data_IF_175416230791
#
_entry.id   IF_175416230791
#
_cell.length_a   1.000
_cell.length_b   1.000
_cell.length_c   1.000
_cell.angle_alpha   90.00
_cell.angle_beta   90.00
_cell.angle_gamma   90.00
#
_symmetry.space_group_name_H-M   'P 1'
#
loop_
_entity.id
_entity.type
_entity.pdbx_description
1 polymer ?
#
# COMPACT_ATOMS: atom_id res chain seq x y z
N UNK A 1 -38.97 -8.45 11.45
CA UNK A 1 -38.59 -9.32 10.09
C UNK A 1 -37.18 -10.06 10.53
N UNK A 2 -36.62 -11.06 9.96
CA UNK A 2 -35.33 -11.50 9.86
C UNK A 2 -34.70 -10.67 10.46
N UNK A 3 -34.15 -9.56 10.29
CA UNK A 3 -33.47 -9.06 10.96
C UNK A 3 -33.53 -8.64 12.43
N UNK A 4 -34.88 -8.18 12.67
CA UNK A 4 -35.45 -8.38 13.87
C UNK A 4 -35.30 -9.06 14.86
N UNK A 5 -35.10 -10.53 14.80
CA UNK A 5 -35.74 -11.96 15.45
C UNK A 5 -34.14 -12.11 15.36
N UNK A 6 -32.80 -12.00 14.28
CA UNK A 6 -31.40 -11.57 14.36
C UNK A 6 -30.78 -11.24 15.72
N UNK A 7 -31.74 -9.49 15.60
CA UNK A 7 -31.17 -8.50 16.67
C UNK A 7 -31.29 -8.69 18.11
N UNK A 8 -32.18 -9.46 18.51
CA UNK A 8 -32.01 -9.70 19.42
C UNK A 8 -31.30 -10.91 20.34
N UNK A 9 -31.16 -11.93 19.32
CA UNK A 9 -30.31 -13.41 19.73
C UNK A 9 -28.48 -12.79 19.54
N UNK A 10 -28.42 -11.56 18.86
CA UNK A 10 -26.74 -11.34 18.43
C UNK A 10 -26.67 -10.43 19.54
N UNK A 11 -27.82 -9.42 19.69
CA UNK A 11 -27.87 -8.56 20.77
C UNK A 11 -27.17 -9.26 22.33
N UNK A 12 -28.18 -10.31 22.77
CA UNK A 12 -27.94 -11.05 23.46
C UNK A 12 -26.16 -11.80 23.74
N UNK A 13 -26.04 -12.08 22.75
CA UNK A 13 -24.55 -12.53 22.63
C UNK A 13 -23.26 -11.47 22.95
N UNK A 14 -23.55 -10.13 21.92
CA UNK A 14 -22.60 -9.15 22.01
C UNK A 14 -22.17 -8.76 24.16
N UNK A 15 -23.70 -8.84 24.34
CA UNK A 15 -23.43 -8.64 26.14
C UNK A 15 -22.56 -9.62 26.53
N UNK A 16 -23.19 -11.18 26.61
CA UNK A 16 -22.43 -12.20 26.70
C UNK A 16 -20.45 -12.08 26.84
N UNK A 17 -20.84 -11.71 25.69
CA UNK A 17 -18.90 -11.48 24.74
C UNK A 17 -18.53 -10.42 25.42
N UNK A 18 -19.17 -9.10 26.61
CA UNK A 18 -18.74 -7.96 26.31
C UNK A 18 -17.90 -6.73 25.52
N UNK A 19 -18.83 -7.24 24.44
CA UNK A 19 -18.47 -6.62 22.87
C UNK A 19 -20.09 -5.66 22.94
N UNK A 20 -21.08 -5.46 23.67
CA UNK A 20 -21.90 -4.05 23.41
C UNK A 20 -21.62 -2.88 23.24
N UNK A 21 -20.15 -2.57 24.12
CA UNK A 21 -20.24 -1.14 24.40
C UNK A 21 -19.12 -0.72 23.19
N UNK A 22 -18.21 -2.08 22.56
CA UNK A 22 -17.43 -1.64 21.43
C UNK A 22 -18.27 -1.31 20.01
N UNK A 23 -19.36 -2.38 20.12
CA UNK A 23 -21.08 -2.14 19.15
C UNK A 23 -21.65 -0.72 19.22
N UNK A 24 -21.84 -0.37 20.60
CA UNK A 24 -22.77 0.41 20.99
C UNK A 24 -22.36 1.99 20.57
N UNK A 25 -21.09 1.89 20.84
CA UNK A 25 -20.03 3.38 21.52
C UNK A 25 -19.32 3.50 20.20
N UNK A 26 -19.35 2.88 19.39
CA UNK A 26 -17.91 2.85 18.43
C UNK A 26 -18.47 2.55 17.13
N UNK A 27 -18.94 1.16 16.48
CA UNK A 27 -19.14 0.87 15.86
C UNK A 27 -20.64 1.29 15.01
N UNK A 28 -21.59 1.26 16.00
CA UNK A 28 -22.96 2.16 15.42
C UNK A 28 -22.95 3.45 15.20
N UNK A 29 -21.93 4.11 16.27
CA UNK A 29 -22.16 5.78 15.95
C UNK A 29 -20.91 6.31 14.73
N UNK A 30 -20.39 5.07 14.12
CA UNK A 30 -19.62 5.14 13.09
C UNK A 30 -20.16 5.62 11.66
N UNK A 31 -21.46 4.32 11.70
CA UNK A 31 -22.13 4.33 10.62
C UNK A 31 -22.95 5.89 9.68
N UNK A 32 -23.57 6.51 10.87
CA UNK A 32 -23.86 7.94 10.23
C UNK A 32 -22.85 8.56 9.67
N UNK A 33 -21.88 8.82 10.00
CA UNK A 33 -20.38 9.20 10.05
C UNK A 33 -19.67 8.61 8.46
N UNK A 34 -19.54 6.94 8.17
CA UNK A 34 -19.40 6.60 6.92
C UNK A 34 -20.38 7.03 5.76
N UNK A 35 -21.73 6.89 5.92
CA UNK A 35 -22.64 7.21 5.07
C UNK A 35 -22.93 8.79 4.66
N UNK A 36 -22.36 9.76 5.52
CA UNK A 36 -22.36 10.96 4.98
C UNK A 36 -20.64 11.25 4.40
N UNK A 37 -19.63 10.54 4.69
CA UNK A 37 -18.59 10.63 3.62
C UNK A 37 -18.88 9.58 2.03
N UNK A 38 -19.36 9.04 2.09
CA UNK A 38 -19.71 8.40 0.45
C UNK A 38 -21.07 9.10 0.49
N UNK A 39 -21.72 9.87 0.54
CA UNK A 39 -22.91 10.35 0.18
C UNK A 39 -22.43 11.84 -0.31
N UNK A 40 -21.38 12.28 0.34
CA UNK A 40 -20.74 13.74 -0.29
C UNK A 40 -19.87 13.41 -1.15
N UNK A 41 -18.83 12.19 -1.43
CA UNK A 41 -17.79 11.88 -2.03
C UNK A 41 -16.83 12.88 -2.17
N UNK A 42 -15.96 12.67 -3.52
CA UNK A 42 -14.91 13.40 -3.18
C UNK A 42 -14.53 13.90 -5.14
N UNK A 43 -14.10 15.24 -4.93
CA UNK A 43 -14.18 15.88 -6.26
C UNK A 43 -12.75 15.39 -7.16
N UNK A 44 -12.83 15.26 -8.66
CA UNK A 44 -11.62 15.08 -9.22
C UNK A 44 -11.62 16.27 -10.03
N UNK A 45 -10.72 16.67 -10.19
CA UNK A 45 -9.26 16.72 -11.83
C UNK A 45 -9.84 15.92 -12.97
N UNK A 46 -10.54 16.12 -13.64
CA UNK A 46 -10.56 15.21 -14.77
C UNK A 46 -9.61 15.57 -15.99
N UNK A 47 -9.50 17.09 -16.06
CA UNK A 47 -8.37 17.22 -16.90
C UNK A 47 -6.53 16.98 -16.85
N UNK A 48 -6.93 17.01 -15.41
CA UNK A 48 -5.18 16.88 -15.58
C UNK A 48 -5.61 15.50 -15.39
N UNK A 49 -6.17 14.46 -15.11
CA UNK A 49 -5.86 13.25 -15.23
C UNK A 49 -5.79 12.66 -16.64
N UNK A 50 -6.91 13.36 -17.33
CA UNK A 50 -7.02 12.84 -19.11
C UNK A 50 -5.08 13.23 -19.39
N UNK A 51 -4.76 14.51 -19.14
CA UNK A 51 -3.48 14.67 -19.64
C UNK A 51 -2.35 13.94 -19.41
N UNK A 52 -2.63 13.14 -17.77
CA UNK A 52 -1.60 12.18 -17.26
C UNK A 52 -2.05 11.27 -18.21
N UNK A 53 -3.09 11.05 -18.66
CA UNK A 53 -3.11 9.32 -19.20
C UNK A 53 -2.45 9.91 -20.79
N UNK A 54 -2.58 10.91 -21.10
CA UNK A 54 -1.81 10.72 -22.77
C UNK A 54 -0.22 10.54 -22.64
N UNK A 55 0.72 11.75 -21.53
CA UNK A 55 1.66 11.50 -21.16
C UNK A 55 2.05 10.04 -21.00
N UNK A 56 1.81 9.08 -20.12
CA UNK A 56 1.74 7.82 -19.60
C UNK A 56 1.49 7.01 -20.79
N UNK A 57 0.46 7.00 -21.73
CA UNK A 57 0.21 6.49 -22.83
C UNK A 57 1.19 6.62 -23.96
N UNK A 58 2.17 7.51 -23.92
CA UNK A 58 3.25 7.90 -24.65
C UNK A 58 4.33 7.18 -24.05
N UNK A 59 4.69 7.54 -23.14
CA UNK A 59 5.80 6.36 -22.03
C UNK A 59 5.98 5.32 -21.89
N UNK A 60 4.49 4.67 -22.08
CA UNK A 60 4.34 3.38 -22.10
C UNK A 60 4.45 2.55 -23.54
N UNK A 61 4.34 3.43 -24.52
CA UNK A 61 4.85 2.71 -25.85
C UNK A 61 6.08 2.82 -26.21
N UNK A 62 7.34 3.70 -25.39
CA UNK A 62 8.64 3.27 -25.51
C UNK A 62 8.78 2.56 -24.95
N UNK A 63 8.31 2.40 -23.57
CA UNK A 63 8.91 1.17 -22.54
C UNK A 63 8.66 0.04 -23.44
N UNK A 64 7.69 0.24 -23.92
CA UNK A 64 7.20 -1.53 -24.39
C UNK A 64 8.18 -1.78 -26.17
N UNK A 65 8.49 -0.79 -26.63
CA UNK A 65 8.73 -0.78 -27.71
C UNK A 65 10.70 -1.34 -26.98
N UNK A 66 11.21 -0.45 -26.03
CA UNK A 66 12.63 -0.85 -25.60
C UNK A 66 12.21 -2.69 -24.93
N UNK A 67 11.69 -3.13 -24.32
CA UNK A 67 11.65 -4.30 -24.05
C UNK A 67 11.37 -5.03 -24.81
N UNK A 68 10.41 -5.22 -26.00
CA UNK A 68 10.88 -5.92 -27.52
C UNK A 68 11.63 -5.73 -27.96
N UNK A 69 12.44 -4.74 -27.47
CA UNK A 69 14.13 -4.48 -28.50
C UNK A 69 14.77 -5.81 -27.90
N UNK A 70 15.20 -5.55 -26.39
CA UNK A 70 15.73 -6.64 -25.53
C UNK A 70 15.54 -7.83 -25.61
N UNK A 71 13.84 -8.14 -25.48
CA UNK A 71 13.25 -9.70 -26.27
C UNK A 71 13.39 -10.60 -27.33
N UNK A 72 13.77 -9.59 -28.41
CA UNK A 72 13.95 -9.89 -29.61
C UNK A 72 12.71 -9.91 -30.04
N UNK A 73 11.73 -10.17 -29.49
CA UNK A 73 9.72 -10.33 -30.30
C UNK A 73 9.16 -9.71 -29.35
N UNK A 74 8.01 -9.91 -29.94
CA UNK A 74 6.39 -9.43 -28.95
C UNK A 74 6.17 -10.08 -28.12
N UNK A 75 5.36 -9.64 -26.95
CA UNK A 75 4.34 -10.38 -26.40
C UNK A 75 3.54 -9.23 -25.35
N UNK A 76 2.63 -9.93 -24.94
CA UNK A 76 1.93 -9.52 -23.77
C UNK A 76 3.01 -9.64 -22.85
N UNK A 77 3.32 -8.27 -22.34
CA UNK A 77 4.23 -7.79 -20.70
C UNK A 77 3.00 -8.55 -19.82
N UNK A 78 1.89 -7.87 -19.58
CA UNK A 78 0.98 -8.17 -18.21
C UNK A 78 0.79 -9.41 -18.48
N UNK A 79 0.95 -10.34 -19.48
CA UNK A 79 1.01 -11.81 -18.68
C UNK A 79 2.19 -12.19 -17.77
N UNK A 80 1.79 -12.67 -16.87
CA UNK A 80 2.96 -13.32 -16.16
C UNK A 80 3.46 -14.55 -17.18
N UNK A 81 2.32 -15.56 -17.42
CA UNK A 81 3.15 -16.70 -18.43
C UNK A 81 3.98 -16.15 -19.49
N UNK A 82 3.75 -15.52 -20.27
CA UNK A 82 4.19 -14.91 -21.28
C UNK A 82 5.15 -14.09 -20.88
N UNK A 83 5.99 -13.72 -19.98
CA UNK A 83 6.58 -12.76 -19.20
C UNK A 83 7.60 -13.68 -19.03
N UNK A 84 7.50 -14.69 -18.35
CA UNK A 84 8.16 -15.86 -17.36
C UNK A 84 8.69 -16.50 -18.47
N UNK A 85 8.39 -17.21 -19.34
CA UNK A 85 8.55 -18.11 -21.26
C UNK A 85 9.99 -16.46 -21.06
N UNK A 86 9.71 -15.69 -21.75
CA UNK A 86 11.08 -14.75 -22.28
C UNK A 86 11.87 -14.93 -21.18
N UNK A 87 11.51 -13.97 -19.65
CA UNK A 87 12.64 -14.05 -19.29
C UNK A 87 13.36 -15.33 -18.93
N UNK A 88 12.82 -16.59 -18.44
CA UNK A 88 13.97 -17.84 -17.77
C UNK A 88 13.87 -18.72 -18.95
N UNK A 89 13.08 -18.36 -20.14
CA UNK A 89 13.43 -19.71 -21.21
C UNK A 89 14.40 -18.90 -22.37
N UNK A 90 13.97 -17.63 -23.06
CA UNK A 90 14.71 -17.28 -23.87
C UNK A 90 15.74 -16.38 -23.35
N UNK A 91 15.45 -15.22 -22.47
CA UNK A 91 16.80 -14.81 -22.02
C UNK A 91 17.37 -15.51 -21.23
N UNK A 92 17.10 -16.57 -20.83
CA UNK A 92 17.54 -17.32 -19.50
C UNK A 92 18.50 -16.69 -18.25
N UNK A 93 17.55 -15.98 -17.74
CA UNK A 93 18.13 -15.06 -16.42
C UNK A 93 17.97 -16.53 -15.10
N UNK A 94 18.50 -16.28 -14.41
CA UNK A 94 18.26 -17.33 -13.20
C UNK A 94 17.46 -17.56 -12.80
N UNK A 95 16.58 -18.39 -12.82
CA UNK A 95 15.14 -18.95 -11.96
C UNK A 95 14.82 -18.84 -10.02
N UNK A 96 14.23 -17.84 -10.40
CA UNK A 96 13.77 -17.87 -8.81
C UNK A 96 12.17 -18.47 -8.84
N UNK A 97 12.66 -19.67 -8.20
CA UNK A 97 11.10 -20.90 -8.02
C UNK A 97 10.31 -21.02 -7.32
N UNK A 98 9.13 -20.83 -7.22
CA UNK A 98 7.91 -20.83 -5.67
C UNK A 98 7.45 -22.06 -6.48
N UNK A 99 7.41 -23.27 -5.89
CA UNK A 99 6.94 -24.40 -6.21
C UNK A 99 6.98 -25.16 -7.03
N UNK A 100 6.12 -26.06 -7.37
CA UNK A 100 5.77 -26.85 -8.43
C UNK A 100 5.46 -26.67 -10.02
N UNK A 101 5.97 -25.67 -10.54
CA UNK A 101 6.11 -25.65 -12.93
C UNK A 101 5.92 -24.07 -13.07
N UNK A 102 5.76 -22.97 -11.91
CA UNK A 102 5.78 -22.10 -12.65
C UNK A 102 6.79 -20.94 -12.10
N UNK A 103 7.07 -20.33 -13.34
CA UNK A 103 8.13 -19.03 -12.77
C UNK A 103 7.64 -17.50 -12.04
N UNK A 104 8.02 -17.31 -11.12
CA UNK A 104 7.90 -15.56 -10.52
C UNK A 104 8.02 -14.73 -10.93
N UNK A 105 7.09 -14.08 -11.84
CA UNK A 105 7.47 -12.66 -11.68
C UNK A 105 7.09 -11.55 -10.74
N UNK A 106 6.59 -11.58 -9.87
CA UNK A 106 6.21 -11.19 -8.81
C UNK A 106 7.15 -9.56 -8.98
N UNK A 107 6.75 -8.54 -8.45
CA UNK A 107 7.85 -7.53 -8.34
C UNK A 107 8.80 -7.36 -6.97
N UNK A 108 9.04 -8.03 -6.36
CA UNK A 108 10.07 -8.60 -5.37
C UNK A 108 11.16 -9.38 -6.00
N UNK A 109 10.47 -10.10 -6.38
CA UNK A 109 11.15 -11.56 -7.43
C UNK A 109 12.05 -10.79 -8.58
N UNK A 110 11.44 -9.79 -9.22
CA UNK A 110 11.68 -9.24 -10.56
C UNK A 110 13.33 -8.37 -9.53
N UNK A 111 13.16 -7.58 -8.72
CA UNK A 111 13.80 -6.85 -7.83
C UNK A 111 15.03 -7.03 -7.71
N UNK A 112 15.01 -8.47 -7.14
CA UNK A 112 16.28 -9.70 -7.04
C UNK A 112 17.63 -9.72 -8.19
N UNK A 113 16.27 -9.95 -9.50
CA UNK A 113 16.85 -9.77 -10.50
C UNK A 113 17.65 -8.79 -11.27
N UNK A 114 17.65 -7.50 -10.57
CA UNK A 114 18.01 -6.03 -10.74
C UNK A 114 19.41 -6.17 -11.20
N UNK A 115 19.80 -5.49 -11.87
CA UNK A 115 21.57 -4.92 -12.30
C UNK A 115 22.00 -6.61 -13.47
N UNK A 116 20.99 -7.41 -13.65
CA UNK A 116 21.41 -8.74 -14.55
C UNK A 116 21.61 -8.64 -15.87
N UNK A 117 20.09 -8.22 -15.82
CA UNK A 117 20.01 -7.49 -17.78
C UNK A 117 18.90 -6.46 -17.61
N UNK A 118 19.30 -5.49 -18.45
CA UNK A 118 17.95 -4.61 -18.77
C UNK A 118 16.74 -4.52 -18.74
N UNK A 119 16.06 -5.12 -19.03
CA UNK A 119 15.00 -5.72 -19.26
C UNK A 119 14.29 -5.44 -18.08
N UNK A 120 14.89 -6.21 -16.75
CA UNK A 120 14.44 -6.08 -15.47
C UNK A 120 13.39 -4.71 -15.45
N UNK A 121 14.60 -3.60 -15.43
CA UNK A 121 14.17 -2.20 -15.18
C UNK A 121 12.94 -1.90 -15.79
N UNK A 122 12.80 -2.17 -17.12
CA UNK A 122 11.96 -1.49 -18.01
C UNK A 122 11.06 -2.53 -17.83
N UNK A 123 10.94 -3.31 -17.25
CA UNK A 123 9.54 -4.22 -16.75
C UNK A 123 8.69 -3.67 -15.82
N UNK A 124 9.57 -3.60 -14.40
CA UNK A 124 9.27 -2.97 -13.43
C UNK A 124 8.43 -1.20 -13.52
N UNK A 125 8.96 -0.81 -14.24
CA UNK A 125 8.62 0.39 -14.57
C UNK A 125 7.69 0.41 -15.86
N UNK A 126 7.44 -0.31 -16.65
CA UNK A 126 6.11 -0.69 -17.31
C UNK A 126 5.10 -0.99 -16.44
N UNK A 127 5.01 -1.95 -15.47
CA UNK A 127 3.93 -2.63 -14.49
C UNK A 127 3.69 -1.66 -14.06
N UNK A 128 4.27 -0.84 -13.43
CA UNK A 128 3.94 0.49 -12.07
C UNK A 128 3.53 1.64 -13.16
N UNK A 129 4.06 2.19 -14.32
CA UNK A 129 3.25 2.98 -14.90
C UNK A 129 2.29 2.52 -15.54
N UNK A 130 1.72 1.03 -15.86
CA UNK A 130 0.76 0.56 -16.32
C UNK A 130 -0.42 0.49 -15.45
N UNK A 131 0.05 0.11 -13.91
CA UNK A 131 -1.25 -0.36 -12.83
C UNK A 131 -1.91 1.53 -12.93
N UNK A 132 -0.98 2.20 -12.44
CA UNK A 132 -1.00 4.16 -11.99
C UNK A 132 -2.17 4.41 -13.20
N UNK A 133 -2.12 3.74 -14.51
CA UNK A 133 -2.74 4.67 -16.24
C UNK A 133 -4.20 3.53 -15.59
N UNK A 134 -3.82 2.09 -15.46
CA UNK A 134 -5.27 1.45 -15.27
C UNK A 134 -6.22 1.70 -13.87
N UNK A 135 -5.51 1.46 -13.26
CA UNK A 135 -6.43 1.76 -11.64
C UNK A 135 -6.92 2.83 -11.51
N UNK A 136 -5.83 4.04 -11.63
CA UNK A 136 -6.41 5.17 -10.87
C UNK A 136 -6.73 6.16 -12.27
N UNK A 137 -5.93 6.54 -12.97
CA UNK A 137 -5.91 7.66 -14.10
C UNK A 137 -6.77 7.41 -15.18
N UNK A 138 -7.63 6.34 -16.01
CA UNK A 138 -8.11 5.95 -16.81
C UNK A 138 -9.77 6.10 -15.81
N UNK A 139 -9.21 4.78 -14.94
CA UNK A 139 -10.77 4.42 -13.61
C UNK A 139 -11.32 5.70 -13.42
N UNK A 140 -10.63 6.44 -12.51
CA UNK A 140 -11.16 7.48 -11.75
C UNK A 140 -12.02 8.09 -12.51
N UNK A 141 -12.32 8.64 -13.45
CA UNK A 141 -12.80 9.75 -13.94
C UNK A 141 -13.89 9.38 -14.70
N UNK A 142 -14.06 7.87 -14.70
CA UNK A 142 -15.15 6.77 -15.73
C UNK A 142 -16.31 6.60 -14.68
N UNK A 143 -15.90 6.27 -13.20
CA UNK A 143 -16.30 6.31 -12.03
C UNK A 143 -17.52 7.87 -11.47
N UNK A 144 -17.08 8.71 -12.14
CA UNK A 144 -17.80 9.63 -11.21
C UNK A 144 -19.74 9.84 -11.47
N UNK A 145 -20.27 10.07 -10.76
CA UNK A 145 -21.30 10.12 -10.38
C UNK A 145 -21.96 11.30 -11.31
N UNK A 146 -22.53 10.83 -12.22
CA UNK A 146 -23.68 12.02 -13.14
C UNK A 146 -23.90 13.03 -12.46
N UNK A 147 -24.80 12.85 -11.63
CA UNK A 147 -25.52 13.42 -10.45
C UNK A 147 -25.02 14.49 -9.81
N UNK A 148 -23.95 14.21 -9.48
CA UNK A 148 -22.85 15.13 -8.17
C UNK A 148 -21.89 15.26 -8.92
N UNK A 149 -21.36 14.91 -9.72
CA UNK A 149 -19.64 15.49 -10.26
C UNK A 149 -18.84 15.19 -9.43
N UNK A 150 -19.37 13.70 -8.49
CA UNK A 150 -18.12 13.12 -7.74
C UNK A 150 -17.87 12.02 -7.95
N UNK A 151 -16.68 11.22 -7.03
CA UNK A 151 -16.43 9.74 -6.86
C UNK A 151 -16.79 9.36 -5.75
N UNK A 152 -17.81 8.24 -5.67
CA UNK A 152 -18.15 7.83 -4.23
C UNK A 152 -17.71 6.39 -3.79
N UNK A 153 -16.41 6.71 -2.93
CA UNK A 153 -16.57 5.02 -2.41
C UNK A 153 -17.50 4.44 -1.53
N UNK A 154 -17.39 3.07 -1.11
CA UNK A 154 -18.36 2.27 0.03
C UNK A 154 -17.21 1.84 0.80
N UNK A 155 -17.05 2.13 2.14
CA UNK A 155 -16.65 1.81 3.47
C UNK A 155 -17.17 0.76 3.67
N UNK A 156 -16.27 -0.37 4.14
CA UNK A 156 -17.08 -1.79 4.63
C UNK A 156 -16.38 -1.50 6.14
N UNK A 157 -16.87 -1.60 7.20
CA UNK A 157 -16.87 -1.73 8.64
C UNK A 157 -16.41 -3.02 8.98
N UNK A 158 -17.01 -4.02 8.22
CA UNK A 158 -17.09 -5.80 7.99
C UNK A 158 -16.25 -6.78 7.69
N UNK A 159 -15.14 -5.64 6.88
CA UNK A 159 -14.60 -6.96 5.89
C UNK A 159 -13.27 -7.32 6.30
N UNK A 160 -12.71 -6.46 7.38
CA UNK A 160 -11.03 -6.76 7.64
C UNK A 160 -10.83 -7.33 8.74
N UNK A 161 -10.22 -8.48 8.90
CA UNK A 161 -10.21 -9.17 10.46
C UNK A 161 -9.31 -8.43 11.73
N UNK A 162 -9.01 -7.02 11.17
CA UNK A 162 -8.40 -6.55 12.25
C UNK A 162 -9.18 -4.80 12.73
N UNK A 163 -10.00 -5.41 12.19
CA UNK A 163 -11.00 -3.97 12.39
C UNK A 163 -10.91 -2.66 11.79
N UNK A 164 -9.93 -2.98 10.76
CA UNK A 164 -9.38 -1.82 9.67
C UNK A 164 -10.62 -1.24 8.69
N UNK A 165 -11.32 -0.45 8.60
CA UNK A 165 -12.80 -0.32 7.51
C UNK A 165 -11.53 -0.80 5.97
N UNK A 166 -12.34 -1.10 5.24
CA UNK A 166 -11.50 -1.07 3.15
C UNK A 166 -12.71 -0.62 2.59
N UNK A 167 -11.73 -0.02 1.82
CA UNK A 167 -12.67 1.45 0.74
C UNK A 167 -12.64 0.08 -0.66
N UNK A 168 -13.71 0.25 -1.81
CA UNK A 168 -14.29 -0.29 -2.83
C UNK A 168 -15.21 0.67 -3.46
N UNK A 169 -15.07 0.63 -4.56
CA UNK A 169 -15.63 1.11 -5.60
C UNK A 169 -15.93 2.50 -5.65
N UNK A 170 -14.60 3.16 -6.00
CA UNK A 170 -12.87 2.63 -6.06
C UNK A 170 -12.49 2.64 -4.81
N UNK A 171 -11.52 2.07 -4.40
CA UNK A 171 -10.67 2.08 -3.43
C UNK A 171 -9.83 3.32 -3.57
N UNK A 172 -10.16 4.19 -2.79
CA UNK A 172 -9.54 5.46 -2.30
C UNK A 172 -8.19 5.21 -0.76
N UNK A 173 -7.96 4.51 -0.14
CA UNK A 173 -7.28 3.69 1.03
C UNK A 173 -6.08 3.61 -0.01
N UNK A 174 -5.91 3.38 -0.75
CA UNK A 174 -4.85 2.62 -2.01
C UNK A 174 -4.20 3.77 -2.80
N UNK A 175 -4.94 4.88 -2.76
CA UNK A 175 -4.08 5.78 -3.83
C UNK A 175 -2.47 6.30 -3.50
N UNK A 176 -1.87 6.09 -4.82
CA UNK A 176 -0.56 6.10 -4.59
C UNK A 176 0.01 7.28 -3.93
N UNK A 177 1.50 7.11 -3.30
CA UNK A 177 1.86 8.49 -2.51
C UNK A 177 3.51 9.08 -3.03
N UNK A 178 3.86 7.83 -3.58
CA UNK A 178 5.72 7.51 -3.78
C UNK A 178 5.57 7.54 -5.41
N UNK A 179 6.52 8.04 -5.75
CA UNK A 179 7.58 9.02 -6.71
C UNK A 179 6.22 9.89 -7.69
N UNK A 180 7.01 10.71 -8.23
CA UNK A 180 6.28 11.78 -9.54
C UNK A 180 4.62 11.59 -9.33
N UNK A 181 4.63 10.61 -10.53
CA UNK A 181 3.08 10.19 -11.34
C UNK A 181 2.38 9.71 -9.72
N UNK A 182 2.86 9.05 -8.48
CA UNK A 182 1.88 8.51 -7.60
C UNK A 182 1.23 10.12 -7.02
N UNK A 183 2.04 11.22 -6.53
CA UNK A 183 2.23 12.45 -6.29
C UNK A 183 0.62 12.80 -7.31
N UNK A 184 1.05 13.22 -8.33
CA UNK A 184 0.11 13.46 -9.47
C UNK A 184 -1.37 13.02 -9.76
N UNK A 185 -0.86 12.07 -9.31
CA UNK A 185 -2.67 11.48 -9.10
C UNK A 185 -3.42 11.84 -7.59
N UNK A 186 -2.75 12.19 -6.40
CA UNK A 186 -3.40 12.57 -5.51
C UNK A 186 -3.85 14.04 -6.13
N UNK A 187 -3.15 14.95 -6.24
CA UNK A 187 -3.39 16.75 -6.88
C UNK A 187 -4.66 16.52 -7.51
N UNK A 188 -4.89 15.15 -8.80
CA UNK A 188 -6.37 15.13 -9.12
C UNK A 188 -7.52 15.32 -7.77
N UNK A 189 -7.09 15.14 -6.56
CA UNK A 189 -8.06 14.87 -6.02
C UNK A 189 -8.36 16.82 -5.09
N UNK A 190 -9.24 17.08 -5.67
CA UNK A 190 -9.41 18.29 -5.38
C UNK A 190 -10.39 18.87 -4.42
N UNK A 191 -10.71 20.12 -4.06
CA UNK A 191 -11.64 20.55 -2.85
C UNK A 191 -12.64 21.34 -3.98
N UNK A 192 -14.00 21.37 -3.45
CA UNK A 192 -14.83 22.09 -4.27
C UNK A 192 -14.10 24.05 -4.45
N UNK A 193 -14.88 24.45 -5.24
CA UNK A 193 -14.53 26.05 -5.30
C UNK A 193 -15.18 27.03 -3.41
N UNK A 194 -13.63 27.56 -3.18
CA UNK A 194 -14.01 28.20 -1.72
C UNK A 194 -13.68 27.18 -0.68
N UNK A 195 -13.03 25.98 -1.10
CA UNK A 195 -12.80 25.36 -0.04
C UNK A 195 -11.11 24.33 0.00
N UNK A 196 -10.65 24.05 1.08
CA UNK A 196 -9.20 23.48 0.92
C UNK A 196 -9.63 21.87 1.51
N UNK A 197 -8.47 21.13 0.84
CA UNK A 197 -8.41 19.68 1.71
C UNK A 197 -7.57 19.82 2.78
N UNK A 198 -7.79 19.32 4.01
CA UNK A 198 -6.89 19.14 5.57
C UNK A 198 -7.01 17.60 5.34
N UNK A 199 -5.49 17.29 5.99
CA UNK A 199 -5.48 15.91 5.80
C UNK A 199 -4.65 15.38 7.13
N UNK A 200 -5.19 14.88 8.27
CA UNK A 200 -4.08 14.41 9.55
C UNK A 200 -4.10 12.92 9.40
N UNK A 201 -2.92 12.81 10.03
CA UNK A 201 -2.56 11.62 9.66
C UNK A 201 -1.82 10.95 11.36
N UNK A 202 -1.71 10.24 11.98
CA UNK A 202 -1.16 9.73 13.11
C UNK A 202 0.34 9.31 13.31
N UNK A 203 0.79 10.44 13.93
CA UNK A 203 2.67 10.03 13.73
C UNK A 203 2.91 8.44 14.57
N UNK A 204 2.91 7.36 13.84
CA UNK A 204 3.11 6.02 14.36
C UNK A 204 2.46 5.94 15.37
N UNK A 205 1.04 5.66 15.12
CA UNK A 205 0.40 5.24 16.00
C UNK A 205 0.53 3.50 16.65
N UNK A 206 1.14 2.87 15.58
CA UNK A 206 0.82 1.46 15.74
C UNK A 206 2.72 0.85 16.63
N UNK A 207 3.30 1.97 16.56
CA UNK A 207 4.22 1.69 17.48
C UNK A 207 4.21 2.38 18.79
N UNK A 208 3.52 3.15 18.63
CA UNK A 208 2.80 4.22 20.40
C UNK A 208 1.88 2.63 20.97
N UNK A 209 0.92 2.58 20.36
CA UNK A 209 0.41 1.16 20.86
C UNK A 209 1.09 0.08 20.85
N UNK A 210 2.42 -0.64 20.50
CA UNK A 210 3.21 -1.23 21.08
C UNK A 210 3.59 -0.78 22.52
N UNK A 211 4.28 0.56 22.18
CA UNK A 211 4.73 0.52 23.72
C UNK A 211 3.95 0.95 24.87
N UNK A 212 2.43 1.30 24.08
CA UNK A 212 1.47 0.88 25.59
C UNK A 212 1.19 -0.62 25.88
N UNK A 213 0.94 -1.48 24.70
CA UNK A 213 0.72 -2.52 25.44
C UNK A 213 1.80 -4.12 26.02
N UNK A 214 2.96 -3.19 25.56
CA UNK A 214 4.22 -3.98 26.12
C UNK A 214 4.78 -3.75 27.59
N UNK A 215 4.82 -2.01 27.62
CA UNK A 215 4.84 -1.54 29.27
C UNK A 215 6.54 -1.41 28.66
N UNK A 216 7.53 -1.25 27.38
CA UNK A 216 8.83 -1.08 27.54
C UNK A 216 8.50 0.28 27.68
N UNK A 217 9.94 0.44 28.88
CA UNK A 217 10.48 1.79 29.13
C UNK A 217 10.94 1.99 28.51
N UNK A 218 12.04 1.46 27.69
CA UNK A 218 12.75 2.45 26.16
C UNK A 218 11.85 3.15 25.14
N UNK A 219 10.87 2.19 24.77
CA UNK A 219 9.50 2.58 23.89
C UNK A 219 9.19 4.48 24.11
N UNK A 220 8.86 3.70 25.95
CA UNK A 220 8.21 4.42 26.54
C UNK A 220 8.64 5.98 26.55
N UNK A 221 9.56 5.71 26.98
CA UNK A 221 10.78 6.94 27.36
C UNK A 221 10.88 7.78 25.49
N UNK A 222 11.30 7.20 24.67
CA UNK A 222 11.71 7.44 23.48
C UNK A 222 9.92 8.31 22.62
N UNK A 223 9.04 7.67 22.87
CA UNK A 223 7.62 8.79 22.68
C UNK A 223 7.45 10.09 23.50
N UNK A 224 7.85 9.97 24.96
CA UNK A 224 7.82 11.08 26.04
C UNK A 224 8.75 11.74 25.25
N UNK A 225 9.97 11.88 24.86
CA UNK A 225 10.26 12.62 24.35
C UNK A 225 10.93 13.41 22.89
N UNK A 226 9.78 12.37 22.49
CA UNK A 226 9.43 12.79 20.98
C UNK A 226 10.86 12.28 20.12
N UNK A 227 11.43 11.48 20.49
CA UNK A 227 12.83 10.95 19.80
C UNK A 227 12.30 10.08 18.71
N UNK A 228 12.97 10.55 17.53
CA UNK A 228 13.00 9.11 16.27
C UNK A 228 13.46 7.81 16.56
N UNK A 229 11.69 7.19 17.11
CA UNK A 229 12.41 6.01 17.40
C UNK A 229 12.54 4.97 16.53
N UNK A 230 13.12 5.24 14.46
CA UNK A 230 13.92 4.01 13.98
C UNK A 230 15.55 4.89 14.44
N UNK A 231 15.52 6.05 14.44
CA UNK A 231 17.15 6.70 14.70
C UNK A 231 17.79 5.54 15.93
N UNK A 232 16.88 6.13 16.83
CA UNK A 232 16.97 5.48 18.43
C UNK A 232 16.69 3.76 18.23
N UNK A 233 16.19 3.19 17.43
CA UNK A 233 16.65 1.66 17.59
C UNK A 233 17.47 1.40 16.48
N UNK A 234 17.84 2.18 15.41
CA UNK A 234 18.84 1.98 14.43
C UNK A 234 20.76 2.24 15.61
N UNK A 235 20.46 3.07 16.26
CA UNK A 235 21.58 3.70 17.10
C UNK A 235 21.87 2.31 17.88
N UNK A 236 21.43 1.79 19.26
CA UNK A 236 21.02 0.99 19.45
C UNK A 236 21.43 -0.47 18.88
N UNK A 237 20.66 -0.92 17.45
CA UNK A 237 20.81 -2.26 16.58
C UNK A 237 22.25 -1.41 16.28
N UNK A 238 23.09 -1.11 15.73
CA UNK A 238 24.45 -0.52 15.44
C UNK A 238 25.48 -0.33 16.60
N UNK A 239 25.10 -0.27 17.61
CA UNK A 239 25.80 0.58 18.86
C UNK A 239 26.96 1.43 18.79
N UNK A 240 26.12 2.61 17.98
CA UNK A 240 26.45 4.05 17.82
C UNK A 240 25.63 5.25 18.30
N UNK A 241 26.21 5.78 18.27
CA UNK A 241 25.25 7.32 18.89
C UNK A 241 24.66 7.75 17.98
N UNK A 242 23.13 8.15 18.54
CA UNK A 242 21.96 9.10 17.70
C UNK A 242 22.51 9.87 16.35
N UNK A 243 23.34 10.65 16.42
CA UNK A 243 24.52 11.56 15.49
C UNK A 243 24.73 11.01 14.95
N UNK A 244 25.30 9.94 14.96
CA UNK A 244 25.59 9.27 13.75
C UNK A 244 24.95 7.94 12.98
N UNK A 245 23.90 7.88 13.28
CA UNK A 245 22.98 6.93 12.26
C UNK A 245 22.97 7.51 11.34
N UNK A 246 22.76 6.43 9.83
CA UNK A 246 23.15 7.00 8.92
C UNK A 246 22.13 6.58 8.23
N UNK A 247 21.34 7.50 6.71
CA UNK A 247 19.88 7.35 6.21
C UNK A 247 19.49 5.68 6.49
N UNK A 248 20.43 4.89 5.96
CA UNK A 248 20.30 3.15 5.36
C UNK A 248 20.21 2.83 6.81
N UNK A 249 20.89 2.93 8.06
CA UNK A 249 20.83 2.63 8.85
C UNK A 249 19.46 2.41 9.97
N UNK A 250 19.22 4.03 9.62
CA UNK A 250 17.48 4.16 10.04
C UNK A 250 16.40 3.65 9.17
N UNK A 251 17.02 3.38 7.59
CA UNK A 251 15.85 2.88 6.95
C UNK A 251 15.76 1.46 7.47
N UNK A 252 16.74 0.45 7.69
CA UNK A 252 16.56 -0.40 8.34
C UNK A 252 16.23 -0.98 9.58
N UNK A 253 16.16 -0.20 10.64
CA UNK A 253 15.65 -0.35 12.09
C UNK A 253 14.53 -0.06 12.11
N UNK A 254 13.80 0.77 10.98
CA UNK A 254 12.56 0.96 10.49
C UNK A 254 11.64 -0.32 9.73
N UNK A 255 12.24 -0.94 8.75
CA UNK A 255 12.18 -2.61 8.71
C UNK A 255 11.92 -3.44 9.61
N UNK A 256 12.63 -3.57 10.64
CA UNK A 256 12.88 -4.16 11.85
C UNK A 256 11.94 -3.77 12.83
N UNK A 257 11.44 -2.72 12.91
CA UNK A 257 10.42 -2.11 13.73
C UNK A 257 9.02 -2.59 13.55
N UNK A 258 8.62 -2.82 12.37
CA UNK A 258 7.44 -2.98 11.51
C UNK A 258 7.34 -4.51 11.27
N UNK A 259 8.65 -5.19 11.29
CA UNK A 259 9.02 -6.84 11.14
C UNK A 259 8.35 -7.47 12.66
N UNK A 260 8.88 -6.58 13.45
CA UNK A 260 8.65 -7.20 14.88
C UNK A 260 6.83 -6.66 14.87
N UNK A 261 6.34 -5.71 14.84
CA UNK A 261 4.78 -5.45 14.92
C UNK A 261 3.95 -6.78 14.04
N UNK A 262 3.93 -6.82 12.97
CA UNK A 262 3.61 -7.67 11.89
C UNK A 262 3.99 -8.84 12.09
N UNK A 263 4.89 -9.56 13.31
CA UNK A 263 5.40 -10.93 13.45
C UNK A 263 6.30 -11.74 12.22
N UNK A 264 6.77 -10.80 11.41
CA UNK A 264 7.72 -11.12 10.32
C UNK A 264 8.83 -12.32 11.03
N UNK A 265 9.09 -12.75 10.00
CA UNK A 265 9.99 -14.42 10.38
C UNK A 265 11.08 -13.68 10.13
N UNK A 266 12.54 -14.21 10.19
CA UNK A 266 13.91 -14.07 10.19
C UNK A 266 13.91 -13.87 8.81
N UNK A 267 13.48 -15.13 8.20
CA UNK A 267 13.39 -15.23 6.36
C UNK A 267 12.95 -13.61 5.65
N UNK A 268 11.73 -13.35 6.11
CA UNK A 268 10.33 -12.10 6.23
C UNK A 268 11.06 -10.92 6.23
N UNK A 269 12.65 -11.08 7.17
CA UNK A 269 13.56 -9.78 7.44
C UNK A 269 14.46 -9.89 6.44
N UNK A 270 15.30 -11.10 5.92
CA UNK A 270 16.10 -11.19 5.45
C UNK A 270 15.80 -10.28 3.65
N UNK A 271 14.57 -11.14 3.62
CA UNK A 271 13.98 -10.94 2.33
C UNK A 271 13.36 -9.05 1.55
N UNK A 272 13.26 -8.41 3.07
CA UNK A 272 12.85 -6.94 3.68
C UNK A 272 14.09 -5.94 3.60
N UNK A 273 15.26 -6.97 3.92
CA UNK A 273 16.64 -5.90 3.61
C UNK A 273 18.02 -6.68 3.20
N UNK A 274 18.78 -6.19 3.61
CA UNK A 274 19.94 -6.51 2.37
C UNK A 274 20.81 -7.20 3.72
N UNK A 275 20.42 -8.10 4.65
CA UNK A 275 20.73 -8.45 6.04
C UNK A 275 20.87 -10.22 5.30
N UNK A 276 22.06 -10.84 5.80
CA UNK A 276 22.37 -12.18 5.43
C UNK A 276 21.30 -12.56 6.79
N UNK A 277 21.16 -13.87 6.36
CA UNK A 277 20.06 -14.91 7.73
C UNK A 277 20.87 -15.08 8.69
N UNK A 278 22.40 -15.04 8.67
CA UNK A 278 22.76 -14.82 10.10
C UNK A 278 23.04 -13.55 11.19
N UNK A 279 22.55 -12.32 10.21
CA UNK A 279 22.65 -11.32 10.68
C UNK A 279 21.24 -10.95 10.96
N UNK A 280 19.89 -11.58 10.22
CA UNK A 280 18.54 -10.93 10.42
C UNK A 280 17.99 -11.97 11.72
#
# INVERSE_FOLDING_TARGET
DMTGQLAELLGAELHQQGLWQLFSEVEMPLVPVLLQMERNGVALDTELLRDMSHQLGGQLIKLEAEIFGCAGRQFNINSPKQLGSVLFEEIQLPPVRKGKSKYSTEASVLEELRGIHPIIGLILDYRQLTKLKSTYIDALPSLINLKTGRVHTSFNQTRTATGRLSSSEPNLQNIPIRGEVGRQVRQAFIAPHGFCLLAGDYSQIDLRSLAHLSQDPGLLSAFHQDEDIHAATAAQLFGVDASQVAPDMRRLAKTVNFGVIYGMSEYGLEQATELSREEA
#
